data_IF_562149922872
#
_entry.id   IF_562149922872
#
_cell.length_a   1.000
_cell.length_b   1.000
_cell.length_c   1.000
_cell.angle_alpha   90.00
_cell.angle_beta   90.00
_cell.angle_gamma   90.00
#
_symmetry.space_group_name_H-M   'P 1'
#
loop_
_entity.id
_entity.type
_entity.pdbx_description
1 polymer ?
#
# COMPACT_ATOMS: atom_id res chain seq x y z
N UNK A 1 -17.58 -13.80 16.27
CA UNK A 1 -17.49 -12.85 17.24
C UNK A 1 -18.70 -12.37 17.84
N UNK A 2 -18.64 -12.34 19.05
CA UNK A 2 -20.23 -12.18 20.18
C UNK A 2 -20.43 -10.91 19.93
N UNK A 3 -21.86 -10.56 19.80
CA UNK A 3 -22.07 -9.54 20.08
C UNK A 3 -21.98 -8.50 21.45
N UNK A 4 -22.02 -7.27 21.95
CA UNK A 4 -21.58 -6.86 23.17
C UNK A 4 -22.97 -7.29 24.14
N UNK A 5 -24.21 -6.73 23.53
CA UNK A 5 -25.37 -6.84 24.53
C UNK A 5 -25.25 -8.63 25.02
N UNK A 6 -24.48 -9.75 24.32
CA UNK A 6 -24.51 -10.94 24.37
C UNK A 6 -23.71 -10.91 25.42
N UNK A 7 -22.76 -10.85 25.06
CA UNK A 7 -21.55 -10.14 26.13
C UNK A 7 -21.68 -10.15 27.84
N UNK A 8 -22.58 -8.77 27.96
CA UNK A 8 -22.79 -8.27 28.58
C UNK A 8 -24.21 -9.04 29.29
N UNK A 9 -24.63 -9.78 28.66
CA UNK A 9 -25.92 -10.56 29.35
C UNK A 9 -25.52 -11.69 30.29
N UNK A 10 -24.15 -12.45 29.52
CA UNK A 10 -23.90 -13.77 29.89
C UNK A 10 -22.93 -13.47 31.11
N UNK A 11 -22.36 -12.42 31.44
CA UNK A 11 -21.51 -12.22 32.21
C UNK A 11 -22.14 -11.15 33.48
N UNK A 12 -23.06 -10.55 33.38
CA UNK A 12 -23.52 -9.47 34.24
C UNK A 12 -24.90 -9.32 33.95
N UNK A 13 -25.82 -9.84 33.48
CA UNK A 13 -27.49 -9.25 33.19
C UNK A 13 -28.09 -10.82 33.90
N UNK A 14 -27.84 -12.08 33.16
CA UNK A 14 -27.99 -13.37 33.74
C UNK A 14 -27.75 -13.80 35.01
N UNK A 15 -26.49 -13.88 35.40
CA UNK A 15 -25.94 -14.26 36.62
C UNK A 15 -26.69 -13.39 37.90
N UNK A 16 -26.89 -12.20 37.40
CA UNK A 16 -27.26 -11.18 38.72
C UNK A 16 -29.58 -11.18 38.56
N UNK A 17 -29.79 -12.13 37.61
CA UNK A 17 -30.65 -11.82 37.44
C UNK A 17 -31.51 -10.80 37.30
N UNK A 18 -31.04 -10.00 36.35
CA UNK A 18 -31.20 -7.96 36.25
C UNK A 18 -32.30 -8.40 35.03
N UNK A 19 -33.84 -7.96 35.12
CA UNK A 19 -34.79 -7.75 33.54
C UNK A 19 -34.52 -6.91 33.50
N UNK A 20 -35.15 -6.74 31.64
CA UNK A 20 -34.71 -5.51 30.88
C UNK A 20 -35.67 -4.13 31.57
N UNK A 21 -36.87 -4.27 32.43
CA UNK A 21 -37.86 -3.34 32.49
C UNK A 21 -36.45 -2.59 33.74
N UNK A 22 -35.90 -3.78 34.67
CA UNK A 22 -34.85 -3.09 35.63
C UNK A 22 -33.51 -2.44 34.82
N UNK A 23 -33.06 -2.58 33.91
CA UNK A 23 -32.21 -1.80 32.55
C UNK A 23 -32.93 -0.59 31.76
N UNK A 24 -34.39 -0.59 32.04
CA UNK A 24 -34.49 0.76 31.29
C UNK A 24 -34.78 1.95 32.45
N UNK A 25 -34.70 1.39 33.75
CA UNK A 25 -35.11 2.37 34.60
C UNK A 25 -33.20 2.66 35.14
N UNK A 26 -32.75 1.55 35.52
CA UNK A 26 -31.05 1.85 35.87
C UNK A 26 -30.82 2.77 35.14
N UNK A 27 -30.71 2.50 33.67
CA UNK A 27 -29.65 3.23 32.92
C UNK A 27 -30.64 4.78 32.01
N UNK A 28 -31.82 4.63 32.59
CA UNK A 28 -32.60 5.56 31.71
C UNK A 28 -32.92 5.19 30.08
N UNK A 29 -32.94 4.34 29.72
CA UNK A 29 -33.40 3.53 28.64
C UNK A 29 -34.32 3.25 28.03
N UNK A 30 -35.03 3.46 26.80
CA UNK A 30 -36.34 3.39 27.04
C UNK A 30 -36.44 2.09 26.58
N UNK A 31 -37.37 1.73 26.80
CA UNK A 31 -37.60 -0.14 26.39
C UNK A 31 -37.24 -1.06 25.17
N UNK A 32 -38.10 0.39 24.19
CA UNK A 32 -37.78 -0.21 22.67
C UNK A 32 -35.82 -0.06 22.46
N UNK A 33 -35.39 0.65 23.21
CA UNK A 33 -33.60 0.25 22.58
C UNK A 33 -33.27 -0.59 22.99
N UNK A 34 -33.95 -1.21 24.55
CA UNK A 34 -33.13 -1.92 25.40
C UNK A 34 -33.52 -3.39 24.39
N UNK A 35 -34.37 -3.41 24.00
CA UNK A 35 -35.14 -4.56 23.26
C UNK A 35 -34.59 -5.11 22.01
N UNK A 36 -34.31 -3.57 21.38
CA UNK A 36 -33.79 -3.51 20.19
C UNK A 36 -32.43 -3.67 20.32
N UNK A 37 -31.04 -3.47 21.53
CA UNK A 37 -29.76 -4.03 21.51
C UNK A 37 -30.06 -5.35 21.88
N UNK A 38 -31.47 -5.92 22.16
CA UNK A 38 -31.16 -7.28 22.70
C UNK A 38 -31.13 -8.13 21.61
N UNK A 39 -32.16 -7.70 20.72
CA UNK A 39 -32.46 -8.85 19.04
C UNK A 39 -31.94 -8.10 18.57
N UNK A 40 -29.89 -7.51 18.49
CA UNK A 40 -29.15 -6.82 17.81
C UNK A 40 -29.28 -6.56 16.48
N UNK A 41 -30.89 -5.73 16.74
CA UNK A 41 -31.44 -4.80 15.63
C UNK A 41 -30.54 -3.36 15.95
N UNK A 42 -29.99 -3.32 17.07
CA UNK A 42 -29.29 -1.98 16.77
C UNK A 42 -28.12 -2.10 17.63
N UNK A 43 -26.88 -1.16 17.36
CA UNK A 43 -25.68 -1.55 17.73
C UNK A 43 -25.64 -0.42 18.80
N UNK A 44 -24.45 -0.56 19.83
CA UNK A 44 -24.03 0.02 20.81
C UNK A 44 -23.66 1.29 20.43
N UNK A 45 -24.63 2.92 20.69
CA UNK A 45 -23.91 3.92 20.69
C UNK A 45 -22.76 4.37 21.95
N UNK A 46 -22.22 5.21 21.64
CA UNK A 46 -21.32 6.04 22.68
C UNK A 46 -22.32 6.32 23.95
N UNK A 47 -23.58 6.72 23.68
CA UNK A 47 -24.56 7.44 24.37
C UNK A 47 -24.89 5.97 25.97
N UNK A 48 -25.03 4.97 24.82
CA UNK A 48 -25.89 3.62 25.42
C UNK A 48 -24.48 3.07 25.85
N UNK A 49 -23.27 2.88 25.39
CA UNK A 49 -22.06 2.38 25.71
C UNK A 49 -21.71 3.03 27.57
N UNK A 50 -21.64 4.24 27.41
CA UNK A 50 -21.21 5.38 28.70
C UNK A 50 -22.46 4.86 29.49
N UNK A 51 -23.39 4.70 29.30
CA UNK A 51 -24.35 4.18 30.66
C UNK A 51 -24.10 2.84 30.82
N UNK A 52 -24.50 1.94 30.07
CA UNK A 52 -24.26 0.67 30.29
C UNK A 52 -22.67 0.29 31.23
N UNK A 53 -21.83 0.84 30.74
CA UNK A 53 -20.57 1.14 31.01
C UNK A 53 -20.77 1.58 32.57
N UNK A 54 -21.06 3.12 32.90
CA UNK A 54 -21.11 3.43 34.12
C UNK A 54 -21.64 2.51 35.08
N UNK A 55 -23.36 1.94 34.46
CA UNK A 55 -23.90 0.46 35.29
C UNK A 55 -23.44 -0.67 35.81
N UNK A 56 -22.12 -0.80 35.23
CA UNK A 56 -21.81 -2.63 34.74
C UNK A 56 -20.51 -2.32 35.83
N UNK A 57 -19.93 -0.89 36.21
CA UNK A 57 -18.24 -0.77 36.28
C UNK A 57 -17.14 -1.10 35.05
N UNK A 58 -17.95 -1.01 33.57
CA UNK A 58 -17.04 -1.06 32.43
C UNK A 58 -16.40 0.02 31.96
N UNK A 59 -15.41 0.03 30.92
CA UNK A 59 -15.13 1.27 30.63
C UNK A 59 -16.10 1.47 28.97
N UNK A 60 -16.52 2.06 29.18
CA UNK A 60 -16.79 2.63 27.26
C UNK A 60 -16.37 2.08 26.57
N UNK A 61 -15.38 2.68 26.06
CA UNK A 61 -14.35 1.94 25.32
C UNK A 61 -14.52 0.19 24.81
N UNK A 62 -14.13 -0.48 25.98
CA UNK A 62 -14.59 -1.99 25.87
C UNK A 62 -16.03 -2.51 25.46
N UNK A 63 -16.50 -1.65 25.51
CA UNK A 63 -18.31 -1.85 24.89
C UNK A 63 -18.11 -1.85 23.71
N UNK A 64 -17.80 0.03 23.05
CA UNK A 64 -17.82 -0.16 21.40
C UNK A 64 -16.74 -0.49 20.91
N UNK A 65 -16.05 -1.18 21.13
CA UNK A 65 -14.73 -1.85 20.63
C UNK A 65 -15.10 -3.37 20.53
N UNK A 66 -15.83 -3.75 21.50
CA UNK A 66 -16.42 -5.33 20.93
C UNK A 66 -17.77 -4.76 19.91
N UNK A 67 -18.62 -3.74 19.85
CA UNK A 67 -19.30 -3.54 18.89
C UNK A 67 -18.72 -3.36 17.10
N UNK A 68 -17.70 -2.89 17.31
CA UNK A 68 -16.72 -2.54 16.04
C UNK A 68 -16.59 -3.92 15.88
N UNK A 69 -15.94 -4.78 16.31
CA UNK A 69 -15.61 -6.30 16.15
C UNK A 69 -17.09 -7.10 15.45
N UNK A 70 -18.02 -6.70 16.42
CA UNK A 70 -18.69 -7.30 15.59
C UNK A 70 -20.02 -7.10 14.26
N UNK A 71 -19.78 -5.79 14.10
CA UNK A 71 -20.09 -5.52 12.87
C UNK A 71 -19.23 -5.69 11.88
N UNK A 72 -18.08 -5.58 12.46
CA UNK A 72 -17.18 -5.98 10.79
C UNK A 72 -16.64 -7.58 10.65
N UNK A 73 -17.22 -7.85 11.52
CA UNK A 73 -17.55 -9.91 11.92
C UNK A 73 -18.97 -10.10 10.71
N UNK A 74 -20.00 -9.26 11.48
CA UNK A 74 -21.00 -9.00 10.11
C UNK A 74 -21.08 -8.60 8.51
N UNK A 75 -20.09 -7.77 8.38
CA UNK A 75 -20.10 -7.19 6.76
C UNK A 75 -19.03 -8.43 6.16
N UNK A 76 -19.38 -8.31 5.00
CA UNK A 76 -19.43 -9.64 4.23
C UNK A 76 -19.37 -8.85 2.70
N UNK A 77 -18.96 -7.37 2.68
CA UNK A 77 -19.29 -6.28 1.64
C UNK A 77 -17.49 -7.09 1.14
N UNK A 78 -17.14 -6.91 -0.04
CA UNK A 78 -16.09 -7.25 -0.46
C UNK A 78 -15.10 -5.82 -0.87
N UNK A 79 -13.76 -5.82 -0.68
CA UNK A 79 -13.56 -4.25 -0.69
C UNK A 79 -12.55 -4.32 -2.06
N UNK A 80 -11.89 -5.61 -2.58
CA UNK A 80 -10.96 -5.85 -3.51
C UNK A 80 -10.90 -5.28 -4.81
N UNK A 81 -12.01 -4.52 -5.18
CA UNK A 81 -11.73 -3.30 -6.31
C UNK A 81 -10.89 -1.79 -5.84
N UNK A 82 -10.49 -1.42 -4.30
CA UNK A 82 -10.19 -0.52 -3.93
C UNK A 82 -8.64 -1.13 -3.83
N UNK A 83 -7.63 -0.31 -4.54
CA UNK A 83 -6.12 -0.10 -4.79
C UNK A 83 -5.58 0.29 -3.49
N UNK A 84 -4.39 -0.76 -2.91
CA UNK A 84 -3.75 -0.33 -1.75
C UNK A 84 -2.48 1.19 -1.75
N UNK A 85 -2.34 1.84 -0.51
CA UNK A 85 -2.36 3.37 -0.99
C UNK A 85 -0.48 2.83 -1.60
N UNK A 86 0.03 2.08 -0.69
CA UNK A 86 1.43 1.23 -1.51
C UNK A 86 1.76 1.19 -2.74
N UNK A 87 0.99 0.48 -3.34
CA UNK A 87 0.86 0.53 -4.66
C UNK A 87 0.69 1.38 -5.82
N UNK A 88 -0.05 2.41 -5.28
CA UNK A 88 -0.48 3.65 -5.96
C UNK A 88 1.05 4.50 -5.91
N UNK A 89 1.55 4.62 -4.48
CA UNK A 89 2.63 5.15 -4.14
C UNK A 89 4.28 4.59 -4.73
N UNK A 90 3.97 3.55 -4.91
CA UNK A 90 5.05 3.03 -6.01
C UNK A 90 5.05 3.25 -7.21
N UNK A 91 4.03 3.08 -7.63
CA UNK A 91 3.91 3.44 -9.26
C UNK A 91 4.09 4.73 -9.69
N UNK A 92 3.93 5.64 -8.73
CA UNK A 92 4.35 7.43 -9.06
C UNK A 92 5.83 7.07 -8.73
N UNK A 93 6.57 6.58 -7.88
CA UNK A 93 7.99 6.80 -7.70
C UNK A 93 8.64 5.77 -9.18
N UNK A 94 7.78 4.51 -9.39
CA UNK A 94 8.40 4.16 -10.30
C UNK A 94 8.24 5.14 -11.84
N UNK A 95 7.25 5.85 -12.15
CA UNK A 95 6.50 6.63 -12.94
C UNK A 95 7.85 8.03 -13.46
N UNK A 96 8.05 8.66 -11.84
CA UNK A 96 8.68 9.62 -11.56
C UNK A 96 9.66 9.58 -12.06
N UNK A 97 10.77 8.21 -11.32
CA UNK A 97 12.31 8.18 -11.54
C UNK A 97 12.71 7.17 -13.45
N UNK A 98 11.63 6.98 -14.34
CA UNK A 98 11.20 6.62 -15.75
C UNK A 98 11.03 7.97 -16.03
N UNK A 99 10.29 8.44 -15.77
CA UNK A 99 10.51 10.20 -16.72
C UNK A 99 11.69 11.20 -16.17
N UNK A 100 11.86 11.13 -14.94
CA UNK A 100 13.17 11.82 -15.26
C UNK A 100 14.33 11.48 -15.73
N UNK A 101 15.06 9.57 -15.91
CA UNK A 101 15.67 9.15 -16.74
C UNK A 101 15.07 9.44 -18.58
N UNK A 102 14.02 9.53 -18.93
CA UNK A 102 13.78 9.64 -20.24
C UNK A 102 13.73 11.12 -20.91
N UNK A 103 12.99 11.91 -19.74
CA UNK A 103 13.91 13.55 -19.90
C UNK A 103 15.36 14.06 -20.19
N UNK A 104 16.16 13.55 -19.41
CA UNK A 104 17.37 13.13 -20.13
C UNK A 104 17.87 12.61 -21.25
N UNK A 105 16.87 11.34 -21.59
CA UNK A 105 17.72 10.64 -22.69
C UNK A 105 17.12 11.83 -23.97
N UNK A 106 15.55 11.80 -23.85
CA UNK A 106 15.08 12.81 -25.18
C UNK A 106 15.19 14.29 -25.24
N UNK A 107 15.88 14.89 -24.12
CA UNK A 107 16.40 15.98 -24.52
C UNK A 107 17.10 16.63 -24.88
N UNK A 108 18.21 15.69 -25.38
CA UNK A 108 19.18 15.50 -26.28
C UNK A 108 18.78 15.09 -28.06
N UNK A 109 17.39 14.72 -27.92
CA UNK A 109 17.01 14.49 -29.29
C UNK A 109 15.80 15.86 -30.17
N UNK A 110 16.26 16.04 -30.81
CA UNK A 110 15.31 17.16 -31.44
C UNK A 110 14.08 16.18 -31.96
N UNK A 111 13.89 15.58 -32.74
CA UNK A 111 12.35 15.07 -33.46
C UNK A 111 12.44 14.12 -32.13
N UNK A 112 10.94 15.17 -31.98
CA UNK A 112 9.91 14.20 -31.24
C UNK A 112 9.94 12.70 -31.35
N UNK A 113 9.53 12.34 -32.76
CA UNK A 113 8.97 11.03 -33.50
C UNK A 113 10.25 9.95 -32.67
N UNK A 114 11.81 10.37 -32.26
CA UNK A 114 12.22 9.40 -32.37
C UNK A 114 12.75 9.47 -30.47
N UNK A 115 12.09 10.09 -29.56
CA UNK A 115 11.87 10.18 -28.31
C UNK A 115 11.62 8.48 -27.48
N UNK A 116 12.00 8.15 -26.82
CA UNK A 116 12.34 7.04 -26.54
C UNK A 116 10.55 7.12 -25.12
N UNK A 117 10.30 6.01 -24.93
CA UNK A 117 8.62 5.57 -23.62
C UNK A 117 9.01 4.86 -22.89
N UNK A 118 8.56 5.04 -21.45
CA UNK A 118 8.32 4.10 -20.50
C UNK A 118 8.38 2.29 -20.79
N UNK A 119 8.28 2.11 -21.73
CA UNK A 119 8.45 0.72 -22.46
C UNK A 119 9.47 0.91 -23.14
N UNK A 120 9.81 1.96 -23.74
CA UNK A 120 11.67 1.46 -24.33
C UNK A 120 12.54 1.13 -23.33
N UNK A 121 12.20 2.18 -22.31
CA UNK A 121 13.28 2.02 -20.95
C UNK A 121 13.44 0.74 -20.19
N UNK A 122 12.00 0.42 -20.30
CA UNK A 122 11.63 -1.39 -19.74
C UNK A 122 12.08 -2.24 -20.70
N UNK A 123 12.26 -2.21 -21.59
CA UNK A 123 12.99 -3.04 -22.55
C UNK A 123 14.69 -3.15 -22.90
N UNK A 124 14.90 -1.86 -22.56
CA UNK A 124 16.49 -1.65 -22.68
C UNK A 124 16.87 -2.44 -21.22
N UNK A 125 16.66 -2.11 -19.76
CA UNK A 125 16.59 -2.68 -18.61
C UNK A 125 16.44 -4.17 -18.18
N UNK A 126 15.71 -4.18 -18.68
CA UNK A 126 14.78 -5.84 -18.32
C UNK A 126 14.39 -6.56 -19.28
N UNK A 127 14.88 -6.45 -20.80
CA UNK A 127 14.97 -7.04 -21.63
C UNK A 127 16.45 -7.16 -22.70
N UNK A 128 17.46 -6.32 -21.85
CA UNK A 128 18.85 -6.23 -22.21
C UNK A 128 18.61 -6.23 -23.62
N UNK A 129 17.79 -5.39 -24.42
CA UNK A 129 17.72 -5.01 -25.98
C UNK A 129 18.76 -3.94 -26.08
N UNK A 130 19.65 -4.53 -26.76
CA UNK A 130 21.19 -3.70 -27.42
C UNK A 130 21.02 -3.44 -28.77
N UNK A 131 19.58 -3.51 -29.21
CA UNK A 131 19.31 -3.26 -31.05
C UNK A 131 19.99 -1.52 -31.63
N UNK A 132 20.07 -1.62 -32.25
CA UNK A 132 20.34 -0.15 -32.87
C UNK A 132 19.87 0.84 -32.82
N UNK A 133 18.55 0.51 -32.25
CA UNK A 133 17.15 1.11 -32.26
C UNK A 133 17.81 2.36 -30.69
N UNK A 134 17.87 1.24 -29.55
CA UNK A 134 18.27 1.91 -28.37
C UNK A 134 19.72 1.99 -28.30
N UNK A 135 20.84 2.19 -29.58
CA UNK A 135 22.13 2.94 -28.76
C UNK A 135 21.87 3.94 -28.23
N UNK A 136 21.68 5.28 -28.66
CA UNK A 136 21.53 6.29 -28.67
C UNK A 136 21.14 6.80 -26.99
N UNK A 137 20.16 5.94 -26.64
CA UNK A 137 19.67 5.57 -25.45
C UNK A 137 20.71 5.12 -24.28
N UNK A 138 21.02 3.99 -24.34
CA UNK A 138 22.14 3.11 -24.10
C UNK A 138 23.70 4.71 -23.54
N UNK A 139 23.60 4.84 -24.91
CA UNK A 139 25.30 5.84 -24.56
C UNK A 139 24.69 7.07 -24.01
N UNK A 140 23.77 7.80 -23.96
CA UNK A 140 23.26 8.63 -22.96
C UNK A 140 23.01 8.62 -21.77
N UNK A 141 22.53 7.19 -21.63
CA UNK A 141 22.13 6.77 -20.30
C UNK A 141 23.08 6.49 -19.25
N UNK A 142 24.38 5.94 -20.08
CA UNK A 142 25.71 6.03 -19.01
C UNK A 142 26.56 7.27 -18.74
N UNK A 143 26.42 8.28 -19.70
CA UNK A 143 26.80 9.50 -19.55
C UNK A 143 26.28 10.66 -19.84
N UNK A 144 25.31 11.00 -19.08
CA UNK A 144 24.48 12.27 -19.23
C UNK A 144 23.37 11.42 -17.95
N UNK A 145 22.49 10.86 -17.60
CA UNK A 145 22.01 10.60 -16.57
C UNK A 145 22.89 10.43 -15.18
N UNK A 146 22.27 10.81 -14.37
CA UNK A 146 22.58 10.73 -12.85
C UNK A 146 22.28 9.13 -12.69
N UNK A 147 23.39 8.61 -12.01
CA UNK A 147 24.71 6.88 -11.63
C UNK A 147 23.17 6.99 -10.37
N UNK A 148 22.78 8.08 -9.51
CA UNK A 148 21.87 7.26 -8.16
C UNK A 148 20.26 7.17 -8.95
N UNK A 149 20.32 7.52 -9.82
CA UNK A 149 18.70 7.46 -10.39
C UNK A 149 19.01 6.05 -11.50
N UNK A 150 19.79 5.85 -12.19
CA UNK A 150 19.86 4.58 -12.93
C UNK A 150 20.05 3.25 -11.57
N UNK A 151 20.11 3.40 -10.31
CA UNK A 151 20.23 2.69 -9.44
C UNK A 151 19.11 2.84 -9.11
N UNK A 152 18.82 3.84 -8.68
CA UNK A 152 17.10 3.79 -8.54
C UNK A 152 16.19 3.12 -9.12
N UNK A 153 16.53 3.15 -10.29
CA UNK A 153 15.46 3.07 -11.21
C UNK A 153 15.61 0.72 -11.35
N UNK A 154 16.84 0.97 -11.38
CA UNK A 154 16.96 -0.40 -11.24
C UNK A 154 16.08 -1.42 -9.83
N UNK A 155 16.72 -0.50 -8.56
CA UNK A 155 16.01 -1.24 -7.47
C UNK A 155 14.03 -0.72 -7.77
N UNK A 156 13.63 -0.38 -8.20
CA UNK A 156 12.09 0.24 -8.08
C UNK A 156 11.76 -0.99 -8.98
N UNK A 157 12.32 -1.09 -10.28
CA UNK A 157 11.79 -2.27 -11.20
C UNK A 157 12.57 -3.11 -10.15
N UNK A 158 13.10 -4.07 -9.61
CA UNK A 158 13.76 -5.05 -9.63
C UNK A 158 14.82 -5.48 -10.89
N UNK A 159 15.42 -4.54 -11.70
CA UNK A 159 16.30 -5.00 -12.59
C UNK A 159 17.35 -5.81 -11.73
N UNK A 160 17.81 -7.16 -12.77
CA UNK A 160 18.85 -7.74 -12.02
C UNK A 160 20.02 -7.21 -12.11
N UNK A 161 21.13 -7.13 -11.62
CA UNK A 161 22.51 -6.95 -11.54
C UNK A 161 23.25 -7.24 -13.13
N UNK A 162 23.20 -8.61 -13.32
CA UNK A 162 23.21 -9.25 -14.51
C UNK A 162 23.22 -8.27 -15.38
N UNK A 163 21.67 -7.52 -15.95
CA UNK A 163 21.19 -7.37 -16.56
C UNK A 163 22.01 -5.63 -17.29
N UNK A 164 22.10 -5.12 -15.62
CA UNK A 164 22.47 -3.46 -16.20
C UNK A 164 24.06 -3.83 -16.46
N UNK A 165 24.86 -5.00 -15.86
CA UNK A 165 26.01 -5.33 -16.12
C UNK A 165 26.35 -5.29 -17.73
N UNK A 166 25.33 -5.97 -18.46
CA UNK A 166 25.61 -6.69 -19.68
C UNK A 166 25.04 -5.33 -21.05
N UNK A 167 24.31 -4.72 -20.03
CA UNK A 167 24.23 -3.06 -20.52
C UNK A 167 25.27 -2.41 -20.67
N UNK A 168 26.02 -1.86 -19.52
CA UNK A 168 27.19 -1.75 -19.17
C UNK A 168 28.36 -2.05 -20.16
N UNK A 169 28.51 -3.45 -20.08
CA UNK A 169 29.26 -3.68 -21.05
C UNK A 169 29.16 -3.51 -22.64
N UNK A 170 28.15 -4.09 -22.75
CA UNK A 170 27.86 -3.30 -24.49
C UNK A 170 28.07 -1.81 -24.84
N UNK A 171 27.72 -0.68 -23.54
CA UNK A 171 28.35 0.54 -23.53
C UNK A 171 29.78 0.67 -23.63
N UNK A 172 30.70 -0.16 -23.09
CA UNK A 172 32.13 -0.35 -23.26
C UNK A 172 32.71 -0.77 -24.76
N UNK A 173 31.93 -1.47 -24.77
CA UNK A 173 32.53 -2.33 -26.15
C UNK A 173 32.02 -1.43 -27.50
N UNK A 174 31.04 -1.06 -27.50
CA UNK A 174 30.27 -0.47 -29.03
C UNK A 174 30.70 0.73 -28.99
N UNK A 175 31.72 1.92 -28.28
CA UNK A 175 31.60 3.07 -27.89
C UNK A 175 33.38 3.48 -27.53
N UNK A 176 34.08 2.69 -27.27
CA UNK A 176 35.40 2.34 -26.97
C UNK A 176 35.61 3.20 -26.25
N UNK A 177 34.55 3.59 -24.98
CA UNK A 177 34.36 4.63 -23.96
C UNK A 177 35.36 3.99 -22.75
N UNK A 178 35.76 5.31 -21.73
CA UNK A 178 36.91 4.72 -20.75
C UNK A 178 35.58 4.53 -19.51
N UNK A 179 36.03 3.48 -18.81
CA UNK A 179 35.65 3.06 -17.43
C UNK A 179 34.73 4.21 -16.58
N UNK A 180 33.34 3.85 -16.15
CA UNK A 180 33.25 4.73 -15.18
C UNK A 180 33.12 4.43 -14.01
N UNK A 181 34.37 4.73 -12.76
CA UNK A 181 34.28 4.52 -11.74
C UNK A 181 33.07 3.50 -11.02
N UNK A 182 31.37 4.54 -10.74
CA UNK A 182 30.67 4.56 -10.69
C UNK A 182 30.11 3.04 -10.54
N UNK A 183 30.58 2.28 -11.82
CA UNK A 183 30.12 1.12 -12.30
C UNK A 183 30.61 -0.32 -12.11
N UNK A 184 31.81 0.09 -11.09
CA UNK A 184 33.14 -0.84 -11.80
C UNK A 184 32.57 -2.19 -10.60
N UNK A 185 31.67 -1.96 -9.48
CA UNK A 185 31.20 -2.64 -8.83
C UNK A 185 30.30 -3.77 -9.68
N UNK A 186 29.69 -3.50 -10.65
CA UNK A 186 28.93 -4.68 -11.70
C UNK A 186 30.20 -5.61 -11.75
N UNK A 187 31.33 -5.25 -12.28
CA UNK A 187 31.89 -6.45 -12.22
C UNK A 187 32.85 -7.60 -11.36
N UNK A 188 32.57 -6.53 -10.33
CA UNK A 188 32.85 -7.92 -8.48
C UNK A 188 31.91 -9.22 -8.70
N UNK A 189 32.34 -10.11 -8.22
CA UNK A 189 32.11 -11.38 -7.67
C UNK A 189 31.11 -10.94 -6.76
N UNK A 190 30.41 -11.81 -6.33
CA UNK A 190 28.71 -11.57 -5.19
C UNK A 190 28.68 -12.98 -4.69
#
# INVERSE_FOLDING_TARGET
MIAPIDFIKEKYIEPYGITQDKLCDALNIGKKTISELYQKKRGFTIHTAKKFAKFFGLKPEFILMKQLEYDLHLDKEEYGFIRAFNEIAQEEKKNSIAKWILATINNSISDQRLHYTIDDLYCIFSQVNTTIKYQYAITTLFKEVNYEDVVKYCELYNIKKSNLKKLYEFYLTQFNQKEIPQYEWLFKEF
#
